data_IF_940202167025
#
_entry.id   IF_940202167025
#
_cell.length_a   1.000
_cell.length_b   1.000
_cell.length_c   1.000
_cell.angle_alpha   90.00
_cell.angle_beta   90.00
_cell.angle_gamma   90.00
#
_symmetry.space_group_name_H-M   'P 1'
#
loop_
_entity.id
_entity.type
_entity.pdbx_description
1 polymer ?
#
# COMPACT_ATOMS: atom_id res chain seq x y z
N UNK A 1 -7.22 47.00 7.19
CA UNK A 1 -7.06 47.60 6.27
C UNK A 1 -5.94 47.03 5.21
N UNK A 2 -6.32 46.30 4.00
CA UNK A 2 -4.87 45.72 4.24
C UNK A 2 -3.98 46.40 3.22
N UNK A 3 -2.93 46.45 3.57
CA UNK A 3 -1.72 47.25 3.67
C UNK A 3 -1.67 47.97 2.30
N UNK A 4 -1.42 49.26 1.59
CA UNK A 4 -1.60 49.90 0.04
C UNK A 4 -0.18 48.82 -0.68
N UNK A 5 0.77 48.18 -0.11
CA UNK A 5 1.61 47.99 -0.47
C UNK A 5 1.34 46.04 -0.85
N UNK A 6 0.26 45.79 -0.18
CA UNK A 6 -0.07 44.40 -0.78
C UNK A 6 -1.15 44.36 -1.66
N UNK A 7 -1.91 45.35 -2.08
CA UNK A 7 -2.72 45.82 -3.49
C UNK A 7 -2.07 45.64 -4.75
N UNK A 8 -0.74 46.31 -4.39
CA UNK A 8 0.23 46.84 -5.31
C UNK A 8 1.07 45.51 -5.86
N UNK A 9 0.97 44.41 -5.00
CA UNK A 9 1.90 43.21 -5.36
C UNK A 9 0.65 41.89 -6.11
N UNK A 10 -0.32 42.58 -5.72
CA UNK A 10 -1.80 41.37 -6.09
C UNK A 10 -1.49 42.17 -7.56
N UNK A 11 -2.30 43.54 -7.73
CA UNK A 11 -1.77 43.83 -8.99
C UNK A 11 -1.11 43.50 -10.37
N UNK A 12 0.35 43.63 -9.68
CA UNK A 12 1.68 43.50 -10.59
C UNK A 12 1.55 41.96 -10.85
N UNK A 13 1.01 41.05 -10.07
CA UNK A 13 1.24 39.24 -10.04
C UNK A 13 -0.35 39.04 -11.15
N UNK A 14 -1.30 40.06 -11.35
CA UNK A 14 -2.54 40.42 -12.27
C UNK A 14 -1.97 40.80 -13.38
N UNK A 15 -0.23 41.07 -13.31
CA UNK A 15 -0.29 42.23 -15.30
C UNK A 15 0.60 40.76 -15.69
N UNK A 16 0.89 39.72 -15.13
CA UNK A 16 1.94 38.66 -15.66
C UNK A 16 1.18 37.52 -15.25
N UNK A 17 0.07 37.05 -15.48
CA UNK A 17 -1.18 36.41 -15.64
C UNK A 17 -0.35 34.76 -15.57
N UNK A 18 -0.24 34.82 -16.52
CA UNK A 18 0.59 33.50 -17.29
C UNK A 18 1.59 32.61 -16.95
N UNK A 19 3.13 33.44 -16.60
CA UNK A 19 3.75 33.18 -15.50
C UNK A 19 3.44 32.85 -14.20
N UNK A 20 2.85 33.61 -13.37
CA UNK A 20 2.48 33.76 -11.72
C UNK A 20 1.76 32.46 -12.15
N UNK A 21 0.52 32.11 -12.54
CA UNK A 21 -0.55 31.12 -12.62
C UNK A 21 0.51 29.77 -12.79
N UNK A 22 1.34 29.29 -13.77
CA UNK A 22 2.48 28.54 -13.81
C UNK A 22 3.01 27.89 -12.67
N UNK A 23 3.62 29.20 -12.05
CA UNK A 23 4.39 29.12 -10.96
C UNK A 23 3.50 28.57 -10.08
N UNK A 24 2.41 29.25 -9.60
CA UNK A 24 1.04 28.55 -8.83
C UNK A 24 0.80 27.42 -8.66
N UNK A 25 0.88 26.60 -9.83
CA UNK A 25 0.57 25.48 -10.19
C UNK A 25 1.56 24.64 -10.10
N UNK A 26 2.77 24.85 -10.54
CA UNK A 26 3.55 24.22 -10.03
C UNK A 26 4.11 23.90 -8.58
N UNK A 27 3.46 24.74 -7.85
CA UNK A 27 3.76 24.79 -6.35
C UNK A 27 2.37 23.72 -6.19
N UNK A 28 1.40 24.03 -6.23
CA UNK A 28 0.40 23.47 -5.76
C UNK A 28 0.29 21.75 -6.25
N UNK A 29 0.91 21.11 -7.41
CA UNK A 29 1.07 20.19 -7.79
C UNK A 29 2.22 19.46 -6.67
N UNK A 30 2.86 20.08 -6.38
CA UNK A 30 4.61 19.55 -5.79
C UNK A 30 3.82 19.32 -4.34
N UNK A 31 3.09 20.25 -3.63
CA UNK A 31 2.46 20.19 -1.92
C UNK A 31 1.68 19.04 -2.14
N UNK A 32 0.52 18.98 -3.01
CA UNK A 32 -0.61 17.89 -3.55
C UNK A 32 -0.22 16.46 -3.37
N UNK A 33 1.34 16.63 -4.40
CA UNK A 33 1.35 15.21 -4.25
C UNK A 33 2.50 14.69 -2.97
N UNK A 34 3.17 15.40 -1.65
CA UNK A 34 3.29 15.03 -0.96
C UNK A 34 2.51 14.80 -0.34
N UNK A 35 0.99 15.44 0.06
CA UNK A 35 0.35 15.08 0.59
C UNK A 35 -0.60 14.06 0.40
N UNK A 36 -0.46 13.59 -0.94
CA UNK A 36 -1.15 11.96 -1.42
C UNK A 36 0.44 11.31 -0.88
N UNK A 37 1.27 11.39 -0.80
CA UNK A 37 2.53 10.22 -0.46
C UNK A 37 2.18 9.73 0.81
N UNK A 38 2.01 11.27 1.59
CA UNK A 38 1.93 10.76 2.99
C UNK A 38 0.61 10.08 3.34
N UNK A 39 -0.65 10.48 2.61
CA UNK A 39 -2.03 9.82 3.34
C UNK A 39 -2.00 8.36 2.64
N UNK A 40 -1.32 7.86 1.49
CA UNK A 40 -1.19 6.92 0.34
C UNK A 40 -0.54 5.79 1.76
N UNK A 41 0.43 6.03 2.80
CA UNK A 41 1.44 5.56 3.61
C UNK A 41 0.70 5.54 4.44
N UNK A 42 -0.39 6.06 5.15
CA UNK A 42 -1.10 6.18 6.50
C UNK A 42 -2.10 4.93 6.33
N UNK A 43 -2.45 4.92 4.74
CA UNK A 43 -4.15 4.57 4.83
C UNK A 43 -3.35 3.11 4.58
N UNK A 44 -2.23 2.57 3.58
CA UNK A 44 -1.28 1.26 3.17
C UNK A 44 -1.23 0.62 4.71
N UNK A 45 -0.25 1.57 5.56
CA UNK A 45 -0.37 0.74 6.86
C UNK A 45 -1.37 0.68 7.97
N UNK A 46 -2.66 1.40 7.75
CA UNK A 46 -3.57 0.78 8.69
C UNK A 46 -4.90 -0.09 7.97
N UNK A 47 -4.74 -0.19 6.76
CA UNK A 47 -5.12 -1.38 5.64
C UNK A 47 -4.42 -2.87 5.58
N UNK A 48 -3.12 -2.51 5.79
CA UNK A 48 -2.20 -3.67 6.20
C UNK A 48 -2.07 -4.28 7.32
N UNK A 49 -2.87 -3.06 8.22
CA UNK A 49 -2.65 -4.02 10.17
C UNK A 49 -4.22 -4.65 9.76
N UNK A 50 -4.86 -4.16 9.32
CA UNK A 50 -6.40 -4.34 9.39
C UNK A 50 -6.22 -5.98 8.59
N UNK A 51 -5.50 -5.98 7.13
CA UNK A 51 -5.31 -7.40 6.42
C UNK A 51 -4.60 -7.90 7.32
N UNK A 52 -3.82 -7.90 7.96
CA UNK A 52 -2.84 -8.54 8.91
C UNK A 52 -4.10 -9.48 9.79
N UNK A 53 -4.85 -8.34 10.32
CA UNK A 53 -5.60 -9.39 11.58
C UNK A 53 -7.02 -10.49 11.11
N UNK A 54 -7.34 -9.54 9.51
CA UNK A 54 -8.45 -10.23 9.55
C UNK A 54 -8.00 -11.57 8.08
N UNK A 55 -6.39 -11.93 7.47
CA UNK A 55 -6.16 -13.07 7.15
C UNK A 55 -5.51 -13.74 8.11
N UNK A 56 -5.32 -13.98 9.36
CA UNK A 56 -5.09 -14.84 10.02
C UNK A 56 -3.58 -15.19 9.33
N UNK A 57 -2.33 -14.22 8.96
CA UNK A 57 -1.13 -14.52 8.12
C UNK A 57 -0.57 -15.51 8.77
N UNK A 58 -0.06 -16.57 8.22
CA UNK A 58 0.90 -17.75 8.99
C UNK A 58 2.38 -17.07 9.58
N UNK A 59 2.68 -16.73 11.23
CA UNK A 59 4.04 -16.36 11.31
C UNK A 59 4.94 -16.60 10.82
N UNK A 60 5.24 -18.26 10.55
CA UNK A 60 6.07 -19.09 9.93
C UNK A 60 5.60 -19.90 8.77
N UNK A 61 6.33 -19.73 7.84
CA UNK A 61 5.84 -20.83 6.76
C UNK A 61 6.93 -22.00 6.47
N UNK A 62 7.29 -22.86 6.78
CA UNK A 62 7.92 -24.52 6.96
C UNK A 62 7.61 -25.25 5.63
N UNK A 63 8.70 -25.07 4.48
CA UNK A 63 8.65 -25.98 3.68
C UNK A 63 9.10 -27.16 4.40
N UNK A 64 8.59 -28.31 4.15
CA UNK A 64 9.33 -29.72 4.41
C UNK A 64 8.76 -31.08 3.53
N UNK A 65 9.59 -31.77 3.15
CA UNK A 65 9.01 -32.88 2.48
C UNK A 65 7.30 -33.50 2.46
N UNK A 66 6.90 -33.55 1.69
CA UNK A 66 5.49 -34.66 1.70
C UNK A 66 5.17 -35.11 3.28
N UNK A 67 4.24 -34.67 3.97
CA UNK A 67 3.83 -34.76 5.33
C UNK A 67 2.56 -35.34 5.85
N UNK A 68 2.27 -35.92 6.47
CA UNK A 68 0.58 -36.54 7.04
C UNK A 68 0.31 -35.50 7.99
N UNK A 69 -0.97 -35.20 8.27
CA UNK A 69 -1.53 -34.64 9.40
C UNK A 69 -1.56 -34.18 10.21
N UNK A 70 -0.71 -35.49 10.81
CA UNK A 70 -0.21 -35.75 12.21
C UNK A 70 1.17 -34.97 12.32
N UNK A 71 1.94 -34.14 11.77
CA UNK A 71 2.91 -33.25 11.73
C UNK A 71 2.41 -32.22 12.16
N UNK A 72 1.51 -31.64 11.34
CA UNK A 72 0.66 -30.45 11.78
C UNK A 72 0.20 -30.23 13.14
N UNK A 73 -0.31 -31.51 13.56
CA UNK A 73 -0.92 -31.77 14.93
C UNK A 73 -0.42 -31.35 15.85
N UNK A 74 0.64 -32.39 15.51
CA UNK A 74 2.13 -32.25 16.57
C UNK A 74 2.89 -31.10 16.86
N UNK A 75 2.93 -30.11 15.84
CA UNK A 75 3.00 -28.68 15.54
C UNK A 75 2.37 -27.79 16.65
N UNK A 76 1.01 -27.80 16.52
CA UNK A 76 0.00 -27.15 17.14
C UNK A 76 -0.18 -27.29 18.81
N UNK A 77 0.64 -28.52 18.92
CA UNK A 77 0.66 -28.69 20.55
C UNK A 77 2.21 -28.02 21.22
N UNK A 78 2.87 -27.51 20.18
CA UNK A 78 3.83 -26.57 20.91
C UNK A 78 3.48 -25.01 21.45
N UNK A 79 4.11 -24.84 23.01
CA UNK A 79 3.48 -24.01 23.78
C UNK A 79 4.06 -22.48 23.05
N UNK A 80 2.50 -21.94 22.72
CA UNK A 80 3.23 -20.87 21.65
C UNK A 80 2.42 -20.67 20.29
N UNK A 81 2.36 -21.59 19.20
CA UNK A 81 1.06 -22.25 18.25
C UNK A 81 0.01 -21.71 18.95
N UNK A 82 -0.46 -20.74 18.48
CA UNK A 82 -1.82 -20.67 18.24
C UNK A 82 -2.74 -21.44 17.10
N UNK A 83 -2.32 -21.92 15.95
CA UNK A 83 -2.76 -22.47 15.26
C UNK A 83 -1.56 -23.03 13.64
N UNK A 84 -1.61 -24.48 13.08
CA UNK A 84 -0.91 -25.18 12.69
C UNK A 84 -1.80 -25.88 11.99
N UNK A 85 -1.40 -25.10 10.16
CA UNK A 85 -2.13 -25.51 8.82
C UNK A 85 -1.34 -26.02 7.78
N UNK A 86 -1.42 -27.48 7.36
CA UNK A 86 -0.79 -28.35 6.53
C UNK A 86 -1.17 -28.19 5.46
N UNK A 87 -0.75 -27.21 4.46
CA UNK A 87 -0.78 -27.01 2.97
C UNK A 87 0.05 -27.79 1.88
N UNK A 88 -0.59 -28.25 0.83
CA UNK A 88 0.05 -28.57 -0.11
C UNK A 88 -0.18 -28.10 -1.28
N UNK A 89 1.00 -27.75 -2.01
CA UNK A 89 1.15 -26.97 -3.72
C UNK A 89 1.45 -27.43 -4.29
N UNK A 90 0.16 -27.87 -5.49
CA UNK A 90 0.61 -28.18 -6.67
C UNK A 90 1.00 -27.34 -7.97
N UNK A 91 1.31 -27.09 -8.41
CA UNK A 91 1.75 -26.21 -10.29
C UNK A 91 1.11 -27.22 -11.24
N UNK A 92 -0.20 -26.73 -11.65
CA UNK A 92 -0.36 -26.77 -12.73
C UNK A 92 -0.56 -26.10 -13.94
N UNK A 93 -0.43 -26.76 -15.10
CA UNK A 93 -0.11 -25.67 -16.48
C UNK A 93 -1.37 -26.37 -17.41
N UNK A 94 -2.46 -25.76 -17.50
CA UNK A 94 -3.48 -25.72 -18.16
C UNK A 94 -2.89 -25.43 -19.58
N UNK A 95 -3.24 -26.40 -20.22
CA UNK A 95 -3.22 -25.94 -21.83
C UNK A 95 -4.20 -25.98 -22.61
N UNK A 96 -4.35 -24.93 -23.36
CA UNK A 96 -5.75 -25.06 -24.32
C UNK A 96 -5.54 -25.53 -25.53
N UNK A 97 -6.37 -25.99 -25.65
CA UNK A 97 -6.22 -27.42 -27.31
C UNK A 97 -6.71 -26.14 -28.49
N UNK A 98 -7.01 -25.11 -28.25
CA UNK A 98 -7.14 -24.08 -29.65
C UNK A 98 -5.88 -23.66 -30.59
N UNK A 99 -4.88 -24.18 -30.26
CA UNK A 99 -3.31 -24.08 -30.80
C UNK A 99 -2.93 -25.28 -31.08
N UNK A 100 -3.37 -26.33 -32.17
CA UNK A 100 -3.10 -27.02 -32.88
C UNK A 100 -3.78 -26.79 -34.49
#
# INVERSE_FOLDING_TARGET
MLSTRWRKVLTDLWKNRARTLVVALAIAVGVYAMGVVLNTRELLVREYRSDQDGALMAAAVIHTAPFDDALAERVAEIPGVSAAEGRSEVRVQVYDERNL
#
